data_IF_759549708225
#
_entry.id   IF_759549708225
#
_cell.length_a   1.000
_cell.length_b   1.000
_cell.length_c   1.000
_cell.angle_alpha   90.00
_cell.angle_beta   90.00
_cell.angle_gamma   90.00
#
_symmetry.space_group_name_H-M   'P 1'
#
loop_
_entity.id
_entity.type
_entity.pdbx_description
1 polymer ?
#
# COMPACT_ATOMS: atom_id res chain seq x y z
N UNK A 1 -10.86 -8.62 8.80
CA UNK A 1 -10.32 -9.86 8.19
C UNK A 1 -9.39 -9.67 7.24
N UNK A 2 -9.38 -8.97 5.83
CA UNK A 2 -7.90 -8.14 5.01
C UNK A 2 -6.97 -8.06 6.01
N UNK A 3 -7.25 -6.65 6.44
CA UNK A 3 -6.18 -5.84 7.19
C UNK A 3 -5.59 -7.00 8.37
N UNK A 4 -5.88 -7.27 8.95
CA UNK A 4 -5.02 -8.49 9.87
C UNK A 4 -4.54 -9.59 9.06
N UNK A 5 -5.07 -10.22 8.05
CA UNK A 5 -4.01 -11.46 7.07
C UNK A 5 -2.77 -10.20 6.68
N UNK A 6 -2.77 -8.98 6.50
CA UNK A 6 -1.65 -8.12 5.67
C UNK A 6 -0.80 -8.03 6.98
N UNK A 7 -1.22 -7.32 7.84
CA UNK A 7 -0.89 -6.97 9.49
C UNK A 7 0.39 -8.38 9.62
N UNK A 8 -0.45 -9.32 9.78
CA UNK A 8 0.59 -10.89 10.53
C UNK A 8 1.19 -11.70 9.00
N UNK A 9 1.15 -10.97 7.79
CA UNK A 9 1.80 -11.37 6.63
C UNK A 9 3.02 -10.81 6.59
N UNK A 10 3.28 -9.46 6.99
CA UNK A 10 4.32 -8.70 7.48
C UNK A 10 5.03 -8.85 8.58
N UNK A 11 4.34 -9.01 10.00
CA UNK A 11 5.16 -9.69 11.02
C UNK A 11 6.16 -11.04 10.64
N UNK A 12 5.20 -11.68 9.99
CA UNK A 12 5.65 -13.21 10.09
C UNK A 12 6.80 -13.10 9.27
N UNK A 13 7.18 -12.28 7.89
CA UNK A 13 8.11 -12.26 7.18
C UNK A 13 8.97 -10.93 8.03
N UNK A 14 8.77 -9.77 8.44
CA UNK A 14 10.13 -9.10 9.21
C UNK A 14 10.53 -10.04 10.39
N UNK A 15 9.91 -10.69 10.97
CA UNK A 15 10.33 -11.63 12.17
C UNK A 15 11.08 -13.11 11.48
N UNK A 16 10.76 -13.36 9.97
CA UNK A 16 11.45 -14.46 9.07
C UNK A 16 10.86 -15.88 9.51
N UNK A 17 9.66 -15.83 10.26
CA UNK A 17 9.06 -17.02 10.33
C UNK A 17 8.60 -17.54 9.33
N UNK A 18 8.22 -16.58 7.80
CA UNK A 18 7.72 -16.97 6.81
C UNK A 18 8.48 -16.53 5.62
N UNK A 19 8.45 -16.83 4.37
CA UNK A 19 9.04 -17.03 3.25
C UNK A 19 8.09 -16.19 2.64
N UNK A 20 6.72 -16.25 2.72
CA UNK A 20 6.06 -14.88 1.95
C UNK A 20 6.12 -13.77 2.51
N UNK A 21 6.29 -13.13 1.43
CA UNK A 21 6.49 -11.88 1.56
C UNK A 21 4.81 -11.21 0.34
N UNK A 22 4.56 -10.45 1.70
CA UNK A 22 3.49 -9.11 1.13
C UNK A 22 4.25 -8.57 0.18
N UNK A 23 3.17 -8.78 -1.28
CA UNK A 23 3.71 -7.69 -2.62
C UNK A 23 2.18 -6.70 -3.00
N UNK A 24 2.44 -6.22 -4.12
CA UNK A 24 1.36 -5.10 -4.10
C UNK A 24 -0.02 -6.08 -4.33
N UNK A 25 -0.12 -7.20 -4.69
CA UNK A 25 -1.64 -8.09 -4.53
C UNK A 25 -1.94 -8.17 -3.28
N UNK A 26 -1.20 -8.16 -2.17
CA UNK A 26 -1.32 -8.25 -1.03
C UNK A 26 -1.98 -7.03 -0.33
N UNK A 27 -1.62 -5.76 -0.55
CA UNK A 27 -1.96 -4.78 -0.14
C UNK A 27 -3.28 -3.92 -1.27
N UNK A 28 -3.23 -4.34 -2.12
CA UNK A 28 -4.14 -4.20 -3.22
C UNK A 28 -5.70 -5.01 -2.53
N UNK A 29 -5.66 -6.20 -2.44
CA UNK A 29 -6.51 -6.99 -1.59
C UNK A 29 -7.06 -6.52 -0.80
N UNK A 30 -6.38 -6.19 0.40
CA UNK A 30 -6.49 -5.40 1.66
C UNK A 30 -7.49 -4.45 1.09
N UNK A 31 -6.76 -3.23 0.34
CA UNK A 31 -7.76 -2.08 -0.03
C UNK A 31 -8.66 -2.40 -0.36
N UNK A 32 -9.22 -2.71 -1.50
CA UNK A 32 -9.83 -3.45 -2.51
C UNK A 32 -11.04 -4.19 -0.92
N UNK A 33 -10.92 -4.41 0.07
CA UNK A 33 -11.78 -5.27 0.77
C UNK A 33 -12.19 -3.93 1.55
N UNK A 34 -11.53 -2.89 2.01
CA UNK A 34 -12.09 -1.64 2.82
C UNK A 34 -13.06 -1.22 1.97
N UNK A 35 -12.46 -0.76 0.42
CA UNK A 35 -13.18 -0.11 -0.29
C UNK A 35 -14.75 -0.30 -0.63
N UNK A 36 -15.02 -2.15 -0.19
CA UNK A 36 -15.91 -2.82 -0.72
C UNK A 36 -16.96 -2.64 0.76
N UNK A 37 -16.58 -2.64 2.50
CA UNK A 37 -16.89 -2.83 3.11
C UNK A 37 -17.82 -1.80 3.76
N UNK A 38 -18.35 -0.20 3.08
CA UNK A 38 -18.65 0.80 3.04
C UNK A 38 -19.04 1.25 4.10
N UNK A 39 -17.79 0.92 5.16
CA UNK A 39 -18.03 1.59 6.38
C UNK A 39 -17.51 2.91 6.53
N UNK A 40 -18.01 3.36 7.51
CA UNK A 40 -17.44 5.29 7.42
C UNK A 40 -15.83 5.11 7.79
N UNK A 41 -15.15 4.23 7.98
CA UNK A 41 -13.65 4.35 8.40
C UNK A 41 -12.79 3.59 7.00
N UNK A 42 -13.61 2.94 5.82
CA UNK A 42 -13.29 2.45 5.24
C UNK A 42 -11.98 3.29 4.36
N UNK A 43 -12.93 4.31 4.06
CA UNK A 43 -12.16 5.15 3.29
C UNK A 43 -10.28 5.46 3.88
N UNK A 44 -10.70 6.05 5.18
CA UNK A 44 -9.26 6.19 6.05
C UNK A 44 -8.47 5.04 6.09
N UNK A 45 -8.75 4.12 6.36
CA UNK A 45 -8.24 2.83 6.58
C UNK A 45 -7.84 2.17 4.65
N UNK A 46 -8.13 2.24 3.91
CA UNK A 46 -7.87 2.21 2.64
C UNK A 46 -6.76 3.38 2.18
N UNK A 47 -6.72 4.51 2.84
CA UNK A 47 -5.28 5.09 2.55
C UNK A 47 -4.27 5.40 3.50
N UNK A 48 -4.55 5.19 4.33
CA UNK A 48 -3.57 4.41 5.15
C UNK A 48 -2.23 3.31 4.82
N UNK A 49 -3.44 2.61 4.68
CA UNK A 49 -2.77 1.00 3.81
C UNK A 49 -1.71 1.79 2.41
N UNK A 50 -2.68 2.61 2.00
CA UNK A 50 -1.75 3.09 0.26
C UNK A 50 -0.51 3.47 0.64
N UNK A 51 -0.67 4.42 1.84
CA UNK A 51 0.27 5.65 2.54
C UNK A 51 1.67 4.61 2.75
N UNK A 52 1.30 3.67 3.61
CA UNK A 52 2.14 2.48 3.88
C UNK A 52 3.15 1.57 3.07
N UNK A 53 2.32 1.64 1.30
CA UNK A 53 2.85 1.30 0.35
C UNK A 53 3.98 2.20 -0.53
N UNK A 54 3.48 3.43 -0.18
CA UNK A 54 4.21 4.95 -0.93
C UNK A 54 6.07 4.86 -0.14
N UNK A 55 5.29 5.07 1.64
CA UNK A 55 6.84 4.80 2.60
C UNK A 55 7.51 3.80 2.00
N UNK A 56 7.52 2.18 1.58
CA UNK A 56 7.92 1.62 1.78
C UNK A 56 8.51 1.66 0.11
N UNK A 57 8.19 2.20 -0.35
CA UNK A 57 8.59 2.04 -1.77
C UNK A 57 9.66 3.43 -1.78
N UNK A 58 9.77 4.54 -1.40
CA UNK A 58 10.46 5.90 -1.41
C UNK A 58 11.56 5.18 0.00
N UNK A 59 11.67 4.66 1.01
CA UNK A 59 12.89 4.03 1.74
C UNK A 59 13.59 3.25 0.76
N UNK A 60 13.07 2.28 0.35
CA UNK A 60 13.68 1.35 -0.63
C UNK A 60 14.64 1.87 -1.69
N UNK A 61 13.89 2.99 -2.42
CA UNK A 61 14.73 3.73 -3.34
C UNK A 61 16.17 4.25 -2.88
N UNK A 62 16.55 4.75 -1.39
CA UNK A 62 17.24 5.22 -1.32
C UNK A 62 18.65 4.72 -0.64
N UNK A 63 18.37 3.06 -1.05
CA UNK A 63 19.46 1.73 -0.53
C UNK A 63 19.95 1.45 -1.98
N UNK A 64 19.80 2.15 -2.95
CA UNK A 64 20.12 1.27 -4.49
C UNK A 64 21.66 1.23 -4.37
N UNK A 65 22.35 2.47 -4.14
CA UNK A 65 23.62 3.44 -4.63
C UNK A 65 25.02 2.65 -3.85
N UNK A 66 25.14 1.25 -2.85
CA UNK A 66 26.26 1.44 -2.22
C UNK A 66 26.06 -0.44 -2.26
N UNK A 67 27.75 -0.90 -2.79
CA UNK A 67 28.32 -2.06 -2.97
C UNK A 67 27.54 -3.22 -1.41
N UNK A 68 26.44 -3.84 -2.24
CA UNK A 68 25.51 -4.63 -1.36
C UNK A 68 25.62 -6.43 -2.38
N UNK A 69 25.82 -6.70 -1.27
CA UNK A 69 26.50 -8.60 -1.57
C UNK A 69 25.11 -9.18 -1.69
N UNK A 70 24.93 -9.99 -2.55
CA UNK A 70 24.14 -10.73 -2.95
C UNK A 70 23.09 -11.37 -2.28
N UNK A 71 23.54 -12.28 -0.84
CA UNK A 71 22.98 -12.26 0.33
C UNK A 71 21.96 -11.50 0.88
N UNK A 72 22.37 -9.95 0.91
CA UNK A 72 21.34 -9.33 1.57
C UNK A 72 20.13 -8.44 0.59
N UNK A 73 20.39 -8.82 -0.67
CA UNK A 73 19.79 -8.20 -2.08
C UNK A 73 18.66 -9.38 -1.78
N UNK A 74 18.45 -10.66 -1.50
CA UNK A 74 17.26 -11.37 -1.20
C UNK A 74 16.20 -10.37 -0.14
N UNK A 75 17.08 -9.88 0.79
CA UNK A 75 16.26 -9.54 2.26
C UNK A 75 16.00 -8.48 2.01
N UNK A 76 16.59 -7.71 0.92
CA UNK A 76 16.20 -6.03 0.52
C UNK A 76 15.14 -5.92 -0.37
N UNK A 77 14.79 -6.80 -1.55
CA UNK A 77 13.69 -7.29 -2.25
C UNK A 77 12.77 -7.12 -1.87
N UNK A 78 12.55 -7.34 -0.17
CA UNK A 78 11.41 -6.56 0.70
C UNK A 78 10.82 -4.56 0.00
N UNK A 79 11.75 -4.05 -0.80
CA UNK A 79 11.53 -2.71 -1.44
C UNK A 79 10.88 -2.72 -2.75
N UNK A 80 10.26 -3.43 -3.03
CA UNK A 80 9.88 -3.26 -4.52
C UNK A 80 7.73 -3.32 -4.34
N UNK A 81 7.29 -2.75 -3.71
CA UNK A 81 5.70 -2.49 -2.92
C UNK A 81 5.78 -1.17 -3.29
N UNK A 82 5.46 -0.98 -4.55
CA UNK A 82 4.97 0.12 -4.88
C UNK A 82 3.33 0.72 -5.39
N UNK A 83 2.62 1.50 -4.88
CA UNK A 83 1.55 1.75 -5.53
C UNK A 83 1.42 1.47 -6.88
N UNK A 84 0.08 0.90 -7.06
CA UNK A 84 -0.01 1.11 -8.51
C UNK A 84 -1.49 1.26 -8.79
N UNK A 85 -1.75 1.98 -10.23
CA UNK A 85 -3.35 2.27 -10.47
C UNK A 85 -4.04 1.61 -10.16
N UNK A 86 -4.48 0.38 -9.60
CA UNK A 86 -5.17 -0.02 -8.90
C UNK A 86 -5.36 -0.02 -7.52
N UNK A 87 -4.14 0.14 -7.10
CA UNK A 87 -4.27 0.64 -5.73
C UNK A 87 -5.01 2.00 -6.18
N UNK A 88 -4.44 3.12 -6.11
CA UNK A 88 -5.37 4.55 -5.86
C UNK A 88 -6.80 4.51 -6.44
N UNK A 89 -7.33 3.62 -7.62
CA UNK A 89 -8.82 3.73 -7.83
C UNK A 89 -9.66 2.78 -6.90
N UNK A 90 -8.75 1.61 -6.25
CA UNK A 90 -9.39 1.23 -5.28
C UNK A 90 -9.37 2.26 -3.55
N UNK A 91 -8.34 3.29 -3.54
CA UNK A 91 -8.63 4.03 -2.32
C UNK A 91 -9.84 5.45 -2.65
N UNK A 92 -9.72 5.91 -4.14
CA UNK A 92 -10.21 6.41 -4.75
C UNK A 92 -12.28 6.52 -4.51
N UNK A 93 -12.53 4.88 -5.18
CA UNK A 93 -13.61 4.34 -4.62
C UNK A 93 -14.05 4.49 -3.48
N UNK A 94 -13.02 3.91 -2.05
CA UNK A 94 -13.27 3.82 -0.70
C UNK A 94 -13.93 5.48 -0.51
N UNK A 95 -13.25 6.43 -0.99
CA UNK A 95 -13.29 7.61 -0.71
C UNK A 95 -14.38 8.65 -1.68
N UNK A 96 -14.97 7.69 -2.65
CA UNK A 96 -16.37 8.60 -3.24
C UNK A 96 -17.67 7.59 -2.32
N UNK A 97 -17.67 6.61 -1.95
CA UNK A 97 -18.52 5.96 -0.83
C UNK A 97 -18.91 6.56 0.48
N UNK A 98 -17.73 7.11 1.13
CA UNK A 98 -17.46 7.70 2.20
C UNK A 98 -18.72 9.25 2.34
N UNK A 99 -19.12 9.02 3.91
CA UNK A 99 -19.91 9.97 3.89
C UNK A 99 -19.54 11.44 4.66
N UNK A 100 -17.97 10.87 5.10
CA UNK A 100 -17.02 12.60 5.53
C UNK A 100 -17.50 13.70 3.94
N UNK A 101 -17.49 14.81 4.27
CA UNK A 101 -17.42 16.26 3.50
C UNK A 101 -16.08 15.98 2.89
N UNK A 102 -15.00 15.74 3.30
CA UNK A 102 -13.60 15.64 2.68
C UNK A 102 -13.23 14.83 1.67
N UNK A 103 -14.21 13.83 1.79
CA UNK A 103 -13.95 12.38 0.72
C UNK A 103 -13.94 12.67 -0.66
N UNK A 104 -14.67 14.45 -1.00
CA UNK A 104 -13.97 14.12 -2.77
C UNK A 104 -12.69 15.14 -2.84
N UNK A 105 -12.35 16.05 -1.69
CA UNK A 105 -11.14 17.12 -1.60
C UNK A 105 -10.39 15.85 -1.39
N UNK A 106 -9.94 14.35 -0.89
CA UNK A 106 -9.14 13.12 -0.65
C UNK A 106 -9.52 12.67 -2.16
N UNK A 107 -10.45 12.35 -2.84
CA UNK A 107 -10.60 11.84 -4.00
C UNK A 107 -9.87 12.59 -5.08
N UNK A 108 -9.76 13.87 -5.22
CA UNK A 108 -9.07 14.60 -6.28
C UNK A 108 -7.46 14.50 -5.49
N UNK A 109 -6.97 14.57 -4.43
CA UNK A 109 -5.90 14.63 -4.15
C UNK A 109 -5.37 13.36 -4.61
N UNK A 110 -5.71 12.16 -4.20
CA UNK A 110 -5.24 10.92 -5.07
C UNK A 110 -4.81 10.55 -6.07
N UNK A 111 -6.14 11.23 -7.20
CA UNK A 111 -6.27 11.57 -8.80
C UNK A 111 -5.06 12.44 -9.16
N UNK A 112 -4.22 13.27 -8.80
CA UNK A 112 -3.37 14.21 -8.56
C UNK A 112 -1.96 13.48 -8.19
N UNK A 113 -1.99 12.49 -6.89
CA UNK A 113 -0.98 12.08 -7.04
C UNK A 113 -0.51 10.99 -7.64
N UNK A 114 -1.60 10.72 -8.77
CA UNK A 114 -1.77 9.38 -9.47
C UNK A 114 -0.72 9.97 -10.57
N UNK A 115 -0.94 10.80 -11.36
CA UNK A 115 -0.82 11.66 -12.04
C UNK A 115 0.72 11.94 -12.50
N UNK A 116 1.06 12.63 -10.88
CA UNK A 116 2.51 12.79 -10.74
C UNK A 116 3.30 12.05 -10.86
N UNK A 117 2.82 10.67 -10.03
CA UNK A 117 3.51 9.32 -9.84
C UNK A 117 3.73 8.83 -11.61
N UNK A 118 3.14 9.13 -12.57
CA UNK A 118 3.13 8.41 -13.83
C UNK A 118 3.54 9.28 -15.04
N UNK A 119 3.62 10.33 -14.57
CA UNK A 119 4.70 11.45 -15.64
C UNK A 119 5.70 11.55 -16.25
#
# INVERSE_FOLDING_TARGET
>A
RAQHLLDDLEHNFLTGESKVQPDSTSYNAAIDAWAKSRTADAAERAENILRRMESLSTDGASLSDADIDEERAEKERWFRVSPDTVTYNAVIEAWSHSPDPKGLDKAIELLTMMEDAYE
#
